data_IF_212249629231
#
_entry.id   IF_212249629231
#
_cell.length_a   1.000
_cell.length_b   1.000
_cell.length_c   1.000
_cell.angle_alpha   90.00
_cell.angle_beta   90.00
_cell.angle_gamma   90.00
#
_symmetry.space_group_name_H-M   'P 1'
#
loop_
_entity.id
_entity.type
_entity.pdbx_description
1 polymer ?
#
# COMPACT_ATOMS: atom_id res chain seq x y z
N UNK A 1 -22.99 20.12 -37.79
CA UNK A 1 -22.79 21.04 -37.34
C UNK A 1 -22.97 20.20 -36.23
N UNK A 2 -21.62 19.87 -35.69
CA UNK A 2 -21.09 20.12 -34.44
C UNK A 2 -21.89 20.34 -33.13
N UNK A 3 -21.56 19.57 -31.94
CA UNK A 3 -20.35 18.76 -31.55
C UNK A 3 -20.89 18.34 -30.20
N UNK A 4 -20.76 16.66 -30.16
CA UNK A 4 -20.97 16.19 -28.87
C UNK A 4 -19.91 14.97 -29.10
N UNK A 5 -18.75 15.67 -28.60
CA UNK A 5 -17.14 15.13 -28.32
C UNK A 5 -17.20 13.72 -27.74
N UNK A 6 -17.04 12.90 -28.21
CA UNK A 6 -16.29 11.72 -27.24
C UNK A 6 -15.76 12.56 -25.54
N UNK A 7 -16.75 12.42 -24.91
CA UNK A 7 -15.63 12.62 -23.59
C UNK A 7 -14.68 11.68 -23.40
N UNK A 8 -13.68 11.85 -24.19
CA UNK A 8 -12.76 10.96 -23.58
C UNK A 8 -12.38 10.40 -22.60
N UNK A 9 -12.43 9.51 -21.87
CA UNK A 9 -12.47 8.96 -20.82
C UNK A 9 -11.30 9.11 -19.85
N UNK A 10 -11.48 10.19 -19.01
CA UNK A 10 -10.59 10.74 -17.79
C UNK A 10 -9.46 9.68 -17.63
N UNK A 11 -8.35 9.84 -18.26
CA UNK A 11 -7.20 9.50 -17.70
C UNK A 11 -7.43 9.05 -16.10
N UNK A 12 -6.80 8.05 -15.53
CA UNK A 12 -7.27 8.13 -13.98
C UNK A 12 -5.89 7.06 -13.70
N UNK A 13 -4.91 8.18 -13.08
CA UNK A 13 -3.95 8.17 -12.15
C UNK A 13 -3.80 7.44 -10.84
N UNK A 14 -2.92 6.54 -10.52
CA UNK A 14 -3.08 5.73 -9.27
C UNK A 14 -1.83 6.62 -8.70
N UNK A 15 -1.61 7.09 -7.34
CA UNK A 15 -1.17 7.60 -6.68
C UNK A 15 -0.75 7.07 -5.15
N UNK A 16 0.21 6.61 -5.24
CA UNK A 16 0.77 5.90 -3.72
C UNK A 16 1.40 7.12 -2.91
N UNK A 17 1.36 6.93 -1.72
CA UNK A 17 2.25 8.19 -0.82
C UNK A 17 3.16 7.28 -0.37
N UNK A 18 4.07 7.79 0.14
CA UNK A 18 5.42 7.69 0.91
C UNK A 18 5.10 7.32 2.37
N UNK A 19 6.17 7.43 3.52
CA UNK A 19 6.28 7.19 4.63
C UNK A 19 5.51 8.70 5.46
N UNK A 20 5.27 8.55 6.49
CA UNK A 20 4.41 10.09 7.07
C UNK A 20 2.72 9.85 6.79
N UNK A 21 2.36 9.08 6.02
CA UNK A 21 0.92 8.94 5.38
C UNK A 21 0.41 7.52 6.09
N UNK A 22 0.23 8.01 7.10
CA UNK A 22 -0.59 6.95 8.26
C UNK A 22 -1.65 7.74 9.39
N UNK A 23 -2.74 6.69 9.91
CA UNK A 23 -3.79 6.87 10.53
C UNK A 23 -4.16 5.79 11.14
N UNK A 24 -4.33 6.19 12.24
CA UNK A 24 -5.03 4.85 13.65
C UNK A 24 -6.29 4.23 12.42
N UNK A 25 -5.87 2.89 12.57
CA UNK A 25 -7.83 2.00 11.92
C UNK A 25 -7.11 1.26 10.42
N UNK A 26 -6.15 2.54 9.81
CA UNK A 26 -5.81 2.57 8.54
C UNK A 26 -5.91 1.21 7.84
N UNK A 27 -7.22 1.12 6.80
CA UNK A 27 -7.64 0.25 5.61
C UNK A 27 -7.96 -0.97 6.33
N UNK A 28 -9.02 -0.64 7.68
CA UNK A 28 -9.28 -1.43 8.71
C UNK A 28 -11.23 -1.82 8.01
N UNK A 29 -11.42 -0.76 7.58
CA UNK A 29 -12.53 -0.96 6.90
C UNK A 29 -13.10 -1.34 6.05
N UNK A 30 -12.06 -0.80 4.65
CA UNK A 30 -11.80 -1.37 3.26
C UNK A 30 -11.60 -3.07 3.43
N UNK A 31 -10.75 -3.62 4.36
CA UNK A 31 -10.09 -4.87 4.78
C UNK A 31 -11.66 -5.67 4.84
N UNK A 32 -12.33 -5.30 5.61
CA UNK A 32 -13.40 -5.94 6.37
C UNK A 32 -14.72 -6.28 5.43
N UNK A 33 -15.15 -4.87 4.88
CA UNK A 33 -15.48 -4.94 3.04
C UNK A 33 -15.40 -6.11 2.21
N UNK A 34 -14.15 -5.68 1.62
CA UNK A 34 -13.35 -6.45 0.78
C UNK A 34 -12.50 -7.50 1.37
N UNK A 35 -12.99 -9.05 0.83
CA UNK A 35 -12.08 -10.06 1.31
C UNK A 35 -10.51 -10.00 0.42
N UNK A 36 -10.32 -9.47 -1.02
CA UNK A 36 -9.21 -9.32 -1.00
C UNK A 36 -8.18 -8.29 -0.80
N UNK A 37 -8.79 -6.98 -0.21
CA UNK A 37 -8.39 -5.87 0.56
C UNK A 37 -7.88 -7.55 1.64
N UNK A 38 -8.75 -7.87 2.42
CA UNK A 38 -8.23 -8.78 4.01
C UNK A 38 -7.01 -9.65 3.30
N UNK A 39 -7.05 -9.99 2.22
CA UNK A 39 -5.77 -11.30 2.08
C UNK A 39 -4.46 -10.45 2.02
N UNK A 40 -4.55 -9.23 1.56
CA UNK A 40 -3.28 -8.68 1.49
C UNK A 40 -2.90 -8.55 2.59
N UNK A 41 -3.74 -8.35 3.73
CA UNK A 41 -2.86 -8.11 5.27
C UNK A 41 -2.26 -9.48 5.40
N UNK A 42 -2.86 -11.07 5.07
CA UNK A 42 -2.43 -11.90 5.24
C UNK A 42 -1.59 -11.85 4.71
N UNK A 43 -0.99 -11.96 3.46
CA UNK A 43 0.00 -12.49 3.15
C UNK A 43 1.25 -11.13 3.04
N UNK A 44 0.95 -10.22 3.21
CA UNK A 44 1.81 -9.37 3.86
C UNK A 44 2.42 -9.50 5.21
N UNK A 45 1.65 -10.14 6.08
CA UNK A 45 1.68 -10.78 7.30
C UNK A 45 3.01 -11.97 7.39
N UNK A 46 2.29 -13.01 6.56
CA UNK A 46 3.68 -13.82 6.07
C UNK A 46 4.99 -13.57 6.08
N UNK A 47 4.40 -12.61 4.35
CA UNK A 47 6.26 -12.22 3.71
C UNK A 47 6.68 -11.10 4.71
N UNK A 48 6.17 -10.29 5.82
CA UNK A 48 6.76 -9.69 6.74
C UNK A 48 7.16 -9.94 7.99
N UNK A 49 6.73 -11.12 8.35
CA UNK A 49 6.72 -11.68 9.91
C UNK A 49 6.56 -10.94 10.63
N UNK A 50 5.27 -9.84 10.34
CA UNK A 50 4.68 -9.05 11.22
C UNK A 50 3.14 -9.07 11.10
N UNK A 51 2.83 -9.07 12.22
CA UNK A 51 1.01 -9.07 12.31
C UNK A 51 0.68 -7.87 11.77
N UNK A 52 0.41 -7.24 10.69
CA UNK A 52 -0.09 -6.35 9.89
C UNK A 52 -1.17 -6.23 9.98
N UNK A 53 -2.34 -6.79 9.91
CA UNK A 53 -3.73 -6.88 10.59
C UNK A 53 -3.51 -6.02 11.77
N UNK A 54 -3.17 -6.55 12.64
CA UNK A 54 -3.15 -5.96 14.16
C UNK A 54 -2.66 -4.47 14.09
N UNK A 55 -1.31 -4.62 13.41
CA UNK A 55 -0.41 -3.34 13.62
C UNK A 55 -1.45 -2.06 13.18
N UNK A 56 -2.09 -2.13 11.56
CA UNK A 56 -2.65 -0.97 10.87
C UNK A 56 -3.72 -0.84 11.83
N UNK A 57 -5.14 -2.11 12.08
CA UNK A 57 -6.13 -1.78 12.50
C UNK A 57 -6.28 -1.28 14.24
N UNK A 58 -5.42 -1.80 14.96
CA UNK A 58 -5.26 -1.86 16.51
C UNK A 58 -4.53 -1.24 17.20
N UNK A 59 -3.07 -0.90 16.76
CA UNK A 59 -2.33 -0.40 17.23
C UNK A 59 -2.21 1.40 17.30
N UNK A 60 -1.97 2.05 18.42
CA UNK A 60 -1.88 3.51 18.10
C UNK A 60 -0.99 3.91 17.03
N UNK A 61 -1.04 5.41 17.04
CA UNK A 61 -0.25 5.93 15.66
C UNK A 61 0.98 5.58 16.23
N UNK A 62 1.22 6.00 17.53
CA UNK A 62 2.94 5.89 18.15
C UNK A 62 3.62 4.67 17.75
N UNK A 63 2.70 3.16 17.79
CA UNK A 63 3.32 2.47 17.22
C UNK A 63 3.37 1.59 15.86
N UNK A 64 2.95 2.75 15.35
CA UNK A 64 3.19 2.37 13.41
C UNK A 64 3.94 3.28 13.10
N UNK A 65 4.48 4.24 13.72
CA UNK A 65 5.63 5.07 13.14
C UNK A 65 6.90 5.21 13.09
N UNK A 66 7.28 4.12 14.05
CA UNK A 66 8.77 3.38 13.98
C UNK A 66 9.13 2.36 12.72
N UNK A 67 10.36 3.21 12.06
CA UNK A 67 10.10 3.03 10.67
C UNK A 67 10.30 1.56 9.96
N UNK A 68 10.48 0.75 10.67
CA UNK A 68 10.77 -0.53 10.14
C UNK A 68 9.12 -1.29 10.09
N UNK A 69 8.37 -0.75 11.19
CA UNK A 69 7.02 -1.28 10.94
C UNK A 69 6.11 -0.43 10.23
N UNK A 70 6.67 1.05 10.03
CA UNK A 70 6.08 1.82 9.18
C UNK A 70 5.80 1.38 7.57
N UNK A 71 7.04 0.95 7.12
CA UNK A 71 6.73 0.89 5.59
C UNK A 71 6.14 -0.45 4.86
N UNK A 72 6.26 -1.68 5.61
CA UNK A 72 5.60 -2.38 5.00
C UNK A 72 4.20 -2.55 5.44
N UNK A 73 3.53 -1.74 6.91
CA UNK A 73 2.31 -1.38 7.20
C UNK A 73 1.51 -0.53 5.67
N UNK A 74 2.21 0.74 5.61
CA UNK A 74 1.96 1.49 4.55
C UNK A 74 1.99 0.78 3.71
N UNK A 75 2.29 0.14 2.68
CA UNK A 75 2.31 -0.72 1.65
C UNK A 75 1.21 -1.45 1.79
N UNK A 76 1.78 -2.56 2.88
CA UNK A 76 -0.16 -2.92 2.52
C UNK A 76 -1.24 -2.49 2.35
N UNK A 77 -1.38 -1.03 3.29
CA UNK A 77 -2.75 -0.68 3.26
C UNK A 77 -2.82 -0.25 2.02
N UNK A 78 -2.12 0.52 1.00
CA UNK A 78 -1.76 0.68 -0.28
C UNK A 78 -2.22 -0.58 -1.21
N UNK A 79 -1.71 -1.43 -0.91
CA UNK A 79 -2.13 -2.55 -1.66
C UNK A 79 -3.90 -3.42 -1.34
N UNK A 80 -4.02 -3.20 0.13
CA UNK A 80 -5.72 -3.62 0.27
C UNK A 80 -6.59 -2.68 -1.00
N UNK A 81 -6.34 -1.61 -0.65
CA UNK A 81 -7.14 -0.70 -1.11
C UNK A 81 -7.27 -1.03 -2.81
N UNK A 82 -5.95 -0.78 -3.64
CA UNK A 82 -5.92 -1.09 -4.75
C UNK A 82 -6.62 -2.71 -5.10
N UNK A 83 -6.05 -3.89 -4.31
CA UNK A 83 -7.70 -4.71 -4.44
C UNK A 83 -9.09 -4.69 -4.31
N UNK A 84 -9.36 -4.03 -3.62
CA UNK A 84 -10.84 -3.30 -3.08
C UNK A 84 -11.08 -2.41 -4.90
N UNK A 85 -10.47 -1.71 -5.23
CA UNK A 85 -10.44 -0.79 -6.41
C UNK A 85 -10.54 -1.77 -7.46
N UNK A 86 -9.85 -2.85 -7.61
CA UNK A 86 -9.99 -3.93 -8.50
C UNK A 86 -10.73 -5.01 -8.52
N UNK A 87 -11.41 -5.04 -7.16
CA UNK A 87 -12.82 -5.60 -7.24
C UNK A 87 -13.72 -5.39 -8.00
N UNK A 88 -13.72 -4.07 -8.04
CA UNK A 88 -14.95 -3.16 -8.89
C UNK A 88 -14.65 -2.85 -9.94
N UNK A 89 -13.45 -3.37 -10.63
CA UNK A 89 -13.05 -3.26 -11.75
C UNK A 89 -12.39 -1.74 -12.49
N UNK A 90 -12.01 -1.07 -11.28
CA UNK A 90 -11.06 0.24 -11.77
C UNK A 90 -9.98 0.10 -11.92
N UNK A 91 -9.37 0.72 -12.81
CA UNK A 91 -7.70 0.04 -13.42
C UNK A 91 -6.89 1.45 -13.38
N UNK A 92 -5.90 1.94 -13.05
CA UNK A 92 -5.10 2.98 -13.63
C UNK A 92 -4.96 3.08 -15.00
N UNK A 93 -4.76 4.17 -15.86
CA UNK A 93 -3.96 4.58 -16.95
C UNK A 93 -2.50 5.32 -16.89
N UNK A 94 -2.53 5.46 -15.34
CA UNK A 94 -1.02 5.81 -14.87
C UNK A 94 -1.07 5.40 -13.76
N UNK A 95 0.48 5.02 -12.91
CA UNK A 95 1.10 4.53 -11.70
C UNK A 95 2.14 5.61 -11.46
N UNK A 96 2.34 6.44 -10.07
CA UNK A 96 2.83 7.11 -9.71
C UNK A 96 3.33 6.46 -8.21
N UNK A 97 4.51 6.52 -7.11
CA UNK A 97 4.71 5.90 -6.14
C UNK A 97 5.81 7.03 -5.56
N UNK A 98 5.31 7.53 -4.23
CA UNK A 98 6.85 8.72 -3.88
C UNK A 98 7.33 7.79 -2.93
N UNK A 99 8.66 7.47 -2.75
CA UNK A 99 8.96 7.00 -2.04
C UNK A 99 8.94 5.41 -1.59
N UNK A 100 8.56 5.05 -0.43
CA UNK A 100 7.78 3.69 0.01
C UNK A 100 6.93 3.41 -0.97
N UNK A 101 5.68 4.60 -1.38
CA UNK A 101 5.15 4.32 -2.68
C UNK A 101 5.18 3.57 -3.67
N UNK A 102 6.80 3.52 -4.34
CA UNK A 102 7.38 3.08 -5.66
C UNK A 102 7.02 1.88 -5.75
N UNK A 103 6.99 1.30 -4.32
CA UNK A 103 6.77 -0.52 -4.39
C UNK A 103 5.32 -0.62 -4.50
N UNK A 104 4.41 0.19 -3.91
CA UNK A 104 2.99 -0.36 -4.17
C UNK A 104 2.77 0.28 -6.07
N UNK A 105 2.92 1.27 -6.46
CA UNK A 105 2.92 1.39 -7.61
C UNK A 105 3.62 0.29 -8.95
N UNK A 106 4.74 -0.40 -8.54
CA UNK A 106 5.12 -1.59 -9.18
C UNK A 106 4.18 -2.80 -9.10
N UNK A 107 4.12 -2.74 -7.51
CA UNK A 107 2.81 -3.93 -8.02
C UNK A 107 1.91 -3.94 -8.18
N UNK A 108 1.28 -2.60 -8.56
CA UNK A 108 0.18 -2.21 -9.31
C UNK A 108 -0.27 -2.65 -10.12
N UNK A 109 1.17 -2.39 -11.08
CA UNK A 109 1.22 -2.93 -12.75
C UNK A 109 1.60 -4.26 -12.72
N UNK A 110 1.87 -5.17 -11.67
CA UNK A 110 2.39 -6.68 -11.71
C UNK A 110 3.71 -6.71 -12.15
N UNK A 111 4.89 -5.73 -12.01
CA UNK A 111 6.03 -6.41 -11.78
C UNK A 111 6.85 -6.46 -10.54
N UNK A 112 5.95 -6.67 -9.03
CA UNK A 112 6.47 -7.46 -8.49
C UNK A 112 4.58 -7.73 -7.94
N UNK A 113 4.88 -9.13 -7.51
CA UNK A 113 3.46 -9.63 -6.56
C UNK A 113 3.39 -9.13 -5.10
N UNK A 114 2.30 -9.22 -4.02
CA UNK A 114 2.25 -8.33 -2.96
C UNK A 114 3.31 -8.82 -1.78
N UNK A 115 4.01 -10.60 -1.82
CA UNK A 115 4.89 -10.74 -1.07
C UNK A 115 5.84 -10.34 -1.20
N UNK A 116 6.21 -10.23 -2.34
CA UNK A 116 7.92 -9.93 -2.82
C UNK A 116 7.77 -8.30 -2.56
N UNK A 117 6.91 -7.22 -2.80
CA UNK A 117 6.96 -6.19 -2.37
C UNK A 117 7.07 -5.84 -1.25
N UNK A 118 6.25 -6.67 -0.04
CA UNK A 118 6.33 -6.44 1.74
C UNK A 118 8.11 -7.09 1.56
N UNK A 119 8.35 -7.88 0.80
CA UNK A 119 9.63 -8.79 1.45
C UNK A 119 10.31 -7.76 2.00
N UNK A 120 10.59 -6.92 0.31
CA UNK A 120 11.34 -5.90 0.22
C UNK A 120 11.42 -4.52 0.72
N UNK A 121 10.23 -3.92 1.03
CA UNK A 121 10.22 -3.08 1.94
C UNK A 121 10.46 -2.94 3.37
N UNK A 122 10.42 -4.30 3.83
CA UNK A 122 10.16 -5.12 4.78
C UNK A 122 11.55 -4.58 5.22
N UNK A 123 12.56 -5.57 4.55
CA UNK A 123 14.24 -5.36 4.33
C UNK A 123 14.21 -3.82 4.28
N UNK A 124 14.00 -2.89 3.14
CA UNK A 124 14.17 -1.55 3.61
C UNK A 124 14.30 -0.73 4.81
N UNK A 125 13.09 -0.67 5.19
CA UNK A 125 12.54 -0.24 6.69
C UNK A 125 13.87 -0.61 7.62
N UNK A 126 14.13 -1.95 7.59
CA UNK A 126 15.28 -2.17 8.82
C UNK A 126 16.50 -1.91 8.38
N UNK A 127 17.15 -1.96 7.19
CA UNK A 127 18.07 -1.05 6.63
C UNK A 127 18.53 0.46 7.26
N UNK A 128 17.69 1.32 7.20
CA UNK A 128 16.96 2.64 6.99
C UNK A 128 17.20 2.89 8.57
N UNK A 129 16.62 1.76 9.54
CA UNK A 129 16.27 1.87 10.73
C UNK A 129 17.72 1.36 11.18
N UNK A 130 18.74 1.05 11.03
CA UNK A 130 19.85 0.72 11.11
C UNK A 130 21.15 1.81 10.90
N UNK A 131 20.79 2.28 9.33
CA UNK A 131 21.91 3.33 9.49
C UNK A 131 21.16 4.37 10.16
N UNK A 132 20.51 4.64 10.61
CA UNK A 132 19.86 5.86 11.36
C UNK A 132 20.40 5.70 12.88
N UNK A 133 20.43 4.22 13.61
CA UNK A 133 21.30 3.80 14.98
C UNK A 133 22.68 4.72 14.58
N UNK A 134 23.51 4.56 13.34
CA UNK A 134 24.79 4.53 13.66
C UNK A 134 25.34 5.88 13.65
N UNK A 135 24.58 6.90 13.84
CA UNK A 135 24.63 8.46 14.03
C UNK A 135 23.76 8.81 15.44
#
# INVERSE_FOLDING_TARGET
>A
MERQEDRAMSKVAFCFPGQGSLEEGMGREIAEAVPAAMDVYRVGSEASGLDLKKLCFDSPLDGLVETEVQQPALLATSLAILAALRAEGIEPDVVVGHSVGEFAALASVGAMTTDEAIRLVRERGLAMAEAARQH
#
